data_IF_603125002954
#
_entry.id   IF_603125002954
#
_cell.length_a   1.000
_cell.length_b   1.000
_cell.length_c   1.000
_cell.angle_alpha   90.00
_cell.angle_beta   90.00
_cell.angle_gamma   90.00
#
_symmetry.space_group_name_H-M   'P 1'
#
loop_
_entity.id
_entity.type
_entity.pdbx_description
1 polymer ?
#
# COMPACT_ATOMS: atom_id res chain seq x y z
N UNK A 1 14.69 11.72 13.00
CA UNK A 1 14.09 10.72 12.61
C UNK A 1 15.04 9.56 12.78
N UNK A 2 14.61 8.61 13.33
CA UNK A 2 16.03 7.62 13.73
C UNK A 2 16.31 6.76 12.17
N UNK A 3 17.65 6.38 11.98
CA UNK A 3 18.21 5.77 10.96
C UNK A 3 17.66 4.84 10.78
N UNK A 4 17.10 3.65 11.39
CA UNK A 4 16.29 2.85 9.95
C UNK A 4 14.98 3.51 9.95
N UNK A 5 14.11 4.42 10.26
CA UNK A 5 13.36 5.00 9.48
C UNK A 5 13.74 5.73 8.12
N UNK A 6 15.09 6.26 8.05
CA UNK A 6 15.95 7.23 6.76
C UNK A 6 16.03 5.80 5.66
N UNK A 7 16.46 4.70 6.44
CA UNK A 7 16.30 3.65 5.66
C UNK A 7 15.58 3.37 4.54
N UNK A 8 15.89 3.22 3.26
CA UNK A 8 14.90 2.51 2.28
C UNK A 8 14.17 1.58 2.37
N UNK A 9 14.66 0.40 3.02
CA UNK A 9 14.17 -0.59 3.01
C UNK A 9 13.11 -0.61 4.20
N UNK A 10 13.00 0.67 4.92
CA UNK A 10 11.58 0.58 5.71
C UNK A 10 10.85 1.82 4.68
N UNK A 11 11.34 3.13 4.00
CA UNK A 11 10.76 3.44 3.22
C UNK A 11 9.62 2.42 1.97
N UNK A 12 10.39 1.60 1.54
CA UNK A 12 10.02 0.74 0.45
C UNK A 12 8.16 -0.20 1.37
N UNK A 13 8.75 -0.68 2.82
CA UNK A 13 7.61 -1.42 3.14
C UNK A 13 6.61 -0.25 3.23
N UNK A 14 6.65 0.94 4.09
CA UNK A 14 5.77 2.19 4.24
C UNK A 14 5.21 2.32 3.14
N UNK A 15 6.28 2.43 1.90
CA UNK A 15 5.08 3.26 0.80
C UNK A 15 3.99 1.87 0.05
N UNK A 16 4.47 0.64 0.28
CA UNK A 16 3.99 -0.64 0.04
C UNK A 16 2.45 -0.71 1.25
N UNK A 17 2.75 -0.23 2.38
CA UNK A 17 1.63 -0.77 2.74
C UNK A 17 0.18 0.41 2.95
N UNK A 18 0.68 2.04 2.37
CA UNK A 18 -0.17 3.27 2.36
C UNK A 18 -0.49 2.75 0.91
N UNK A 19 0.27 2.54 0.03
CA UNK A 19 -0.36 1.35 -1.46
C UNK A 19 -1.94 1.41 -1.40
N UNK A 20 -1.34 -0.13 -0.33
CA UNK A 20 -2.53 -1.15 0.42
C UNK A 20 -3.82 -0.60 0.47
N UNK A 21 -3.66 0.12 1.45
CA UNK A 21 -4.57 1.13 2.50
C UNK A 21 -5.44 1.57 1.05
N UNK A 22 -5.15 2.43 -0.07
CA UNK A 22 -5.46 3.63 -0.70
C UNK A 22 -5.68 2.75 -1.78
N UNK A 23 -5.64 1.32 -2.17
CA UNK A 23 -6.18 0.52 -2.99
C UNK A 23 -7.67 -0.54 -2.64
N UNK A 24 -7.26 -0.68 -1.05
CA UNK A 24 -8.77 -0.82 -0.38
C UNK A 24 -9.73 -0.01 -0.24
N UNK A 25 -9.63 0.73 0.02
CA UNK A 25 -10.50 2.29 -0.10
C UNK A 25 -10.88 2.64 -1.61
N UNK A 26 -10.55 2.56 -2.10
CA UNK A 26 -10.72 2.33 -3.96
C UNK A 26 -11.47 1.41 -4.09
N UNK A 27 -11.56 0.42 -3.65
CA UNK A 27 -11.93 -0.81 -4.02
C UNK A 27 -13.32 -1.09 -3.23
N UNK A 28 -13.33 -0.13 -1.99
CA UNK A 28 -14.77 -0.60 -1.31
C UNK A 28 -15.99 0.56 -2.07
N UNK A 29 -15.47 1.05 -3.00
CA UNK A 29 -16.56 1.76 -3.82
C UNK A 29 -16.62 1.29 -5.40
N UNK A 30 -15.78 0.87 -5.39
CA UNK A 30 -15.52 0.30 -6.95
C UNK A 30 -15.84 -1.57 -7.15
N UNK A 31 -16.77 -2.02 -8.16
CA UNK A 31 -16.97 -3.42 -8.05
C UNK A 31 -17.06 -3.74 -9.82
N UNK A 32 -16.91 -5.33 -10.08
CA UNK A 32 -16.76 -5.28 -11.18
C UNK A 32 -16.00 -4.56 -12.68
N UNK A 33 -16.23 -4.54 -13.76
CA UNK A 33 -16.02 -3.50 -14.53
C UNK A 33 -14.96 -2.61 -14.07
N UNK A 34 -15.70 -1.59 -12.41
CA UNK A 34 -14.83 -0.57 -12.66
C UNK A 34 -13.43 -0.97 -11.78
N UNK A 35 -13.63 -1.95 -11.20
CA UNK A 35 -12.08 -2.63 -10.37
C UNK A 35 -11.21 -3.16 -11.04
N UNK A 36 -11.24 -3.40 -12.36
CA UNK A 36 -10.77 -3.83 -13.55
C UNK A 36 -9.59 -2.96 -13.86
N UNK A 37 -10.71 -1.80 -14.54
CA UNK A 37 -10.09 -0.40 -15.07
C UNK A 37 -9.50 0.02 -13.51
N UNK A 38 -9.62 0.35 -12.47
CA UNK A 38 -8.54 0.92 -11.35
C UNK A 38 -7.58 -0.13 -11.20
N UNK A 39 -7.33 -1.37 -11.61
CA UNK A 39 -6.64 -1.97 -11.54
C UNK A 39 -5.07 -2.46 -12.91
N UNK A 40 -5.98 -1.76 -14.15
CA UNK A 40 -5.15 -1.71 -14.95
C UNK A 40 -4.29 -0.12 -14.90
N UNK A 41 -5.40 0.74 -14.43
CA UNK A 41 -4.52 2.21 -14.18
C UNK A 41 -3.72 2.61 -13.23
N UNK A 42 -3.44 1.65 -11.94
CA UNK A 42 -2.81 1.69 -11.16
C UNK A 42 -1.19 0.73 -11.60
N UNK A 43 -1.89 0.00 -12.30
CA UNK A 43 -1.14 -1.15 -13.24
C UNK A 43 0.34 -0.17 -13.98
N UNK A 44 -0.68 0.48 -14.53
CA UNK A 44 0.57 1.41 -15.85
C UNK A 44 0.69 2.19 -15.25
N UNK A 45 0.49 3.04 -14.03
CA UNK A 45 1.13 4.11 -12.94
C UNK A 45 2.47 3.22 -12.63
N UNK A 46 1.97 2.14 -12.07
CA UNK A 46 3.42 1.83 -11.35
C UNK A 46 5.19 1.21 -12.40
N UNK A 47 4.16 0.72 -13.84
CA UNK A 47 5.20 0.24 -14.80
C UNK A 47 5.58 1.65 -15.33
N UNK A 48 4.99 2.93 -15.50
CA UNK A 48 5.50 4.20 -16.08
C UNK A 48 6.49 4.81 -15.20
N UNK A 49 6.04 4.58 -13.46
CA UNK A 49 7.14 5.32 -12.36
C UNK A 49 8.57 4.59 -12.48
N UNK A 50 8.40 2.91 -12.60
CA UNK A 50 9.35 2.60 -12.66
C UNK A 50 10.24 2.89 -14.19
N UNK A 51 9.75 2.44 -15.14
CA UNK A 51 10.60 3.21 -16.34
C UNK A 51 10.94 4.53 -16.31
N UNK A 52 10.45 5.76 -15.65
CA UNK A 52 10.68 7.11 -15.07
C UNK A 52 12.36 6.56 -14.11
N UNK A 53 12.44 5.48 -13.78
CA UNK A 53 13.41 5.70 -12.75
C UNK A 53 14.81 4.81 -13.29
N UNK A 54 14.99 4.49 -14.90
CA UNK A 54 15.90 4.10 -15.73
C UNK A 54 16.74 5.24 -16.40
N UNK A 55 16.12 6.09 -16.62
CA UNK A 55 16.97 7.21 -16.90
C UNK A 55 17.39 8.42 -15.91
N UNK A 56 16.73 8.40 -14.90
CA UNK A 56 17.51 8.56 -13.54
C UNK A 56 18.28 7.99 -12.57
N UNK A 57 18.88 6.76 -13.54
CA UNK A 57 19.50 5.37 -12.28
C UNK A 57 20.68 6.54 -11.60
N UNK A 58 21.38 7.36 -12.32
CA UNK A 58 22.74 8.25 -11.84
C UNK A 58 22.31 9.13 -10.61
N UNK A 59 21.26 9.60 -11.07
CA UNK A 59 20.73 10.32 -9.69
C UNK A 59 20.25 9.61 -8.25
N UNK A 60 20.43 9.03 -7.62
CA UNK A 60 20.05 7.96 -6.15
C UNK A 60 18.91 8.62 -5.81
N UNK A 61 18.49 9.94 -5.41
CA UNK A 61 17.32 10.64 -4.95
C UNK A 61 16.27 10.74 -5.85
N UNK A 62 16.45 11.18 -7.21
CA UNK A 62 15.46 10.94 -8.44
C UNK A 62 14.80 9.55 -8.62
N UNK A 63 16.01 8.34 -8.71
CA UNK A 63 15.63 7.18 -8.70
C UNK A 63 15.24 6.79 -7.93
N UNK A 64 15.34 6.63 -6.37
CA UNK A 64 14.68 5.84 -5.27
C UNK A 64 13.09 6.92 -5.29
N UNK A 65 12.67 7.92 -5.54
CA UNK A 65 11.73 8.67 -5.77
C UNK A 65 10.87 8.12 -6.89
N UNK A 66 11.22 8.16 -8.01
CA UNK A 66 10.57 6.87 -8.81
C UNK A 66 10.18 5.48 -8.26
N UNK A 67 11.45 5.03 -7.79
CA UNK A 67 11.36 3.74 -7.67
C UNK A 67 9.99 3.39 -6.18
N UNK A 68 10.44 4.06 -5.49
CA UNK A 68 9.14 4.57 -4.19
C UNK A 68 7.49 4.87 -4.46
N UNK A 69 7.55 5.58 -5.38
CA UNK A 69 6.64 5.75 -6.26
C UNK A 69 5.32 4.69 -6.96
N UNK A 70 6.55 4.00 -7.52
CA UNK A 70 6.14 2.39 -8.48
C UNK A 70 5.91 1.63 -7.26
N UNK A 71 6.75 1.36 -6.06
CA UNK A 71 6.31 0.16 -5.00
C UNK A 71 5.03 0.82 -4.33
N UNK A 72 4.76 1.73 -4.22
CA UNK A 72 3.32 2.30 -3.59
C UNK A 72 2.05 2.05 -4.90
N UNK A 73 2.15 1.65 -6.16
CA UNK A 73 0.89 1.98 -6.81
C UNK A 73 1.26 -0.09 -6.91
N UNK A 74 1.93 -0.79 -7.20
CA UNK A 74 2.37 -2.18 -6.49
C UNK A 74 1.28 -2.53 -4.88
N UNK A 75 1.44 -1.83 -4.25
CA UNK A 75 0.99 -1.97 -3.39
C UNK A 75 -0.86 -1.73 -3.30
N UNK A 76 -0.84 -0.35 -4.16
CA UNK A 76 -2.87 -0.18 -4.66
C UNK A 76 -3.06 -1.11 -5.46
N UNK A 77 -2.42 -1.89 -6.86
CA UNK A 77 -2.57 -3.44 -7.23
C UNK A 77 -2.65 -4.33 -6.08
N UNK A 78 -2.31 -4.34 -5.23
CA UNK A 78 -2.14 -5.60 -3.80
C UNK A 78 -2.98 -5.48 -3.09
N UNK A 79 -3.81 -4.06 -2.87
CA UNK A 79 -5.14 -3.54 -2.08
C UNK A 79 -6.31 -3.89 -2.62
N UNK A 80 -6.49 -3.66 -4.75
CA UNK A 80 -7.74 -3.91 -4.55
C UNK A 80 -8.07 -5.13 -5.17
N UNK A 81 -6.79 -5.93 -5.15
CA UNK A 81 -7.29 -7.40 -5.62
C UNK A 81 -7.70 -8.48 -4.43
N UNK A 82 -7.28 -7.51 -3.06
CA UNK A 82 -8.25 -7.98 -2.18
C UNK A 82 -7.40 -9.06 -1.50
N UNK A 83 -6.11 -8.24 -1.03
CA UNK A 83 -4.86 -9.18 -0.32
C UNK A 83 -5.36 -9.07 1.41
N UNK A 84 -6.02 -9.60 1.82
CA UNK A 84 -7.00 -9.27 3.00
C UNK A 84 -5.91 -8.35 3.92
N UNK A 85 -6.41 -7.67 4.72
CA UNK A 85 -5.88 -6.78 5.58
C UNK A 85 -6.22 -7.72 6.73
N UNK A 86 -4.55 -7.64 7.44
CA UNK A 86 -4.60 -7.50 8.84
C UNK A 86 -5.76 -7.13 9.92
N UNK A 87 -6.41 -7.75 10.57
CA UNK A 87 -7.41 -7.37 11.37
C UNK A 87 -7.01 -6.94 12.47
N UNK A 88 -6.41 -5.59 12.54
CA UNK A 88 -4.89 -5.44 14.01
C UNK A 88 -6.23 -5.33 15.12
N UNK A 89 -7.18 -4.65 15.01
CA UNK A 89 -8.40 -4.38 16.38
C UNK A 89 -9.29 -5.42 16.66
N UNK A 90 -9.23 -6.59 16.60
CA UNK A 90 -10.23 -7.45 16.63
C UNK A 90 -10.50 -8.38 17.33
N UNK A 91 -9.44 -8.36 18.77
CA UNK A 91 -9.21 -9.25 19.92
C UNK A 91 -10.77 -8.44 20.86
N UNK A 92 -11.52 -8.45 20.95
CA UNK A 92 -12.45 -8.47 22.03
C UNK A 92 -11.44 -9.03 23.61
N UNK A 93 -10.98 -8.33 24.89
CA UNK A 93 -10.05 -8.57 25.74
C UNK A 93 -11.20 -9.55 26.41
N UNK A 94 -10.45 -11.01 27.11
CA UNK A 94 -11.52 -12.13 27.23
C UNK A 94 -12.37 -11.34 28.23
N UNK A 95 -12.33 -10.33 29.25
CA UNK A 95 -12.86 -9.85 30.50
C UNK A 95 -14.13 -9.32 30.63
N UNK A 96 -14.72 -8.40 29.27
CA UNK A 96 -16.34 -8.02 29.40
C UNK A 96 -17.02 -8.73 29.39
N UNK A 97 -16.92 -10.10 29.58
CA UNK A 97 -18.08 -11.06 29.20
C UNK A 97 -18.61 -11.25 31.41
N UNK A 98 -18.32 -10.48 32.14
CA UNK A 98 -18.16 -10.57 33.28
C UNK A 98 -19.10 -9.43 34.47
N UNK A 99 -19.57 -8.66 33.62
CA UNK A 99 -20.17 -7.41 34.31
C UNK A 99 -21.78 -6.98 34.39
N UNK A 100 -22.58 -8.38 33.91
CA UNK A 100 -23.90 -7.95 33.43
C UNK A 100 -24.90 -9.40 33.85
N UNK A 101 -24.25 -9.58 35.60
CA UNK A 101 -25.45 -10.01 36.60
C UNK A 101 -24.87 -10.41 37.68
N UNK A 102 -25.53 -9.21 38.36
CA UNK A 102 -25.86 -8.83 40.04
C UNK A 102 -26.84 -7.87 39.66
#
# INVERSE_FOLDING_TARGET
VPRARAAFDWLRRRRFRVGQTHGHLLGRDASGLALVRQVGLASAKAVYCFALAIPVAINPVRRNRSVLRGIMHVGVVSGLVGVREIRQYGLPSPQEGGKRAA
#
